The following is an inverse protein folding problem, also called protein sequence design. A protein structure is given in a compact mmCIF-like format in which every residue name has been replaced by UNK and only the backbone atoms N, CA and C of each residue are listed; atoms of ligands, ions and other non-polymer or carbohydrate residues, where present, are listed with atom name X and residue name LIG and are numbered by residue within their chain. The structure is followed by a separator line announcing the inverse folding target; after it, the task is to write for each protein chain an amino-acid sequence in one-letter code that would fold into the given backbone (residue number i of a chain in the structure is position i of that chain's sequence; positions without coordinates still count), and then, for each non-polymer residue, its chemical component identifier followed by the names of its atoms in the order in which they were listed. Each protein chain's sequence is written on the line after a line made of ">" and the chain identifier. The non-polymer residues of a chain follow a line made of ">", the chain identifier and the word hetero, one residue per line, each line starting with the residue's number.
data_IF_865720810727
#
_entry.id   IF_865720810727
#
_cell.length_a   1.000
_cell.length_b   1.000
_cell.length_c   1.000
_cell.angle_alpha   90.00
_cell.angle_beta   90.00
_cell.angle_gamma   90.00
#
_symmetry.space_group_name_H-M   'P 1'
#
loop_
_entity.id
_entity.type
_entity.pdbx_description
1 polymer ?
#
# COMPACT_ATOMS: atom_id res chain seq x y z
N UNK A 1 7.89 6.51 1.59
CA UNK A 1 6.73 6.03 1.74
C UNK A 1 6.89 5.05 0.43
N UNK A 2 5.75 3.92 -0.04
CA UNK A 2 5.97 3.73 -0.75
C UNK A 2 4.49 3.75 -1.14
N UNK A 3 4.06 3.23 -2.45
CA UNK A 3 2.51 3.28 -3.31
C UNK A 3 2.45 2.45 -3.89
N UNK A 4 1.79 1.33 -3.92
CA UNK A 4 1.43 -0.28 -4.92
C UNK A 4 -0.01 0.04 -5.44
N UNK A 5 -0.14 0.21 -6.63
CA UNK A 5 -1.50 0.60 -7.19
C UNK A 5 -1.10 -1.02 -7.74
N UNK A 6 -2.85 -1.38 -7.86
CA UNK A 6 -2.97 -2.89 -8.50
C UNK A 6 -4.33 -2.66 -9.44
N UNK A 7 -5.10 -3.46 -9.40
CA UNK A 7 -5.70 -3.66 -11.40
C UNK A 7 -7.36 -3.22 -10.45
N UNK A 8 -7.58 -3.89 -8.92
CA UNK A 8 -8.92 -4.05 -8.47
C UNK A 8 -8.52 -4.29 -6.64
N UNK A 9 -9.48 -4.54 -6.23
CA UNK A 9 -9.93 -4.48 -4.72
C UNK A 9 -9.43 -6.23 -4.62
N UNK A 10 -9.54 -7.33 -5.63
CA UNK A 10 -8.84 -8.54 -5.53
C UNK A 10 -7.48 -8.61 -5.11
N UNK A 11 -7.47 -7.83 -6.15
CA UNK A 11 -5.63 -7.89 -6.07
C UNK A 11 -4.69 -6.85 -4.92
N UNK A 12 -5.44 -6.03 -4.48
CA UNK A 12 -5.10 -5.44 -3.47
C UNK A 12 -5.05 -6.00 -2.32
N UNK A 13 -6.09 -7.04 -1.86
CA UNK A 13 -6.37 -7.98 -0.75
C UNK A 13 -5.50 -8.99 -0.95
N UNK A 14 -5.51 -9.11 -2.24
CA UNK A 14 -3.81 -10.68 -2.36
C UNK A 14 -2.84 -10.29 -1.99
N UNK A 15 -2.03 -8.68 -2.41
CA UNK A 15 -1.13 -8.37 -2.29
C UNK A 15 -0.60 -8.12 -1.02
N UNK A 16 -1.78 -7.46 -0.01
CA UNK A 16 -2.09 -7.02 1.26
C UNK A 16 -1.78 -8.38 2.03
N UNK A 17 -2.51 -9.28 2.02
CA UNK A 17 -2.29 -10.51 2.69
C UNK A 17 -1.34 -11.45 2.43
N UNK A 18 -0.50 -11.78 1.19
CA UNK A 18 0.61 -11.62 0.71
C UNK A 18 1.83 -11.13 2.14
N UNK A 19 1.52 -9.95 1.57
CA UNK A 19 2.68 -8.93 2.79
C UNK A 19 2.16 -9.70 4.20
N UNK A 20 1.38 -9.49 4.54
CA UNK A 20 1.25 -9.59 6.02
C UNK A 20 1.93 -11.47 6.42
N UNK A 21 1.50 -12.36 5.70
CA UNK A 21 1.76 -13.35 5.79
C UNK A 21 3.53 -13.68 5.75
N UNK A 22 4.18 -12.95 4.58
CA UNK A 22 5.71 -12.69 4.87
C UNK A 22 6.10 -12.34 5.59
N UNK A 23 5.36 -11.30 6.18
CA UNK A 23 6.36 -10.75 7.45
C UNK A 23 6.19 -11.18 8.87
N UNK A 24 4.62 -12.08 9.03
CA UNK A 24 4.98 -12.71 10.11
C UNK A 24 6.08 -13.92 9.86
N UNK A 25 6.01 -14.78 8.93
CA UNK A 25 6.74 -15.80 8.28
C UNK A 25 8.32 -15.31 8.88
N UNK A 26 9.09 -14.29 8.13
CA UNK A 26 10.31 -13.99 8.13
C UNK A 26 10.39 -13.38 9.60
N UNK A 27 9.72 -12.85 10.27
CA UNK A 27 9.92 -12.75 11.40
C UNK A 27 9.89 -14.26 12.16
N UNK A 28 9.28 -14.91 11.87
CA UNK A 28 9.11 -16.21 12.78
C UNK A 28 8.89 -16.10 14.36
N UNK A 29 7.56 -15.68 14.87
CA UNK A 29 7.30 -15.38 16.19
C UNK A 29 7.21 -16.63 16.97
N UNK A 30 8.39 -15.94 18.24
CA UNK A 30 7.87 -17.49 19.03
C UNK A 30 6.68 -16.72 20.08
N UNK A 31 6.49 -17.76 21.52
CA UNK A 31 6.26 -17.21 22.33
C UNK A 31 6.43 -15.82 23.27
N UNK A 32 8.16 -16.23 23.51
CA UNK A 32 8.67 -15.01 23.96
C UNK A 32 9.02 -13.97 23.27
N UNK A 33 8.90 -14.08 21.64
CA UNK A 33 8.94 -12.81 20.96
C UNK A 33 7.87 -12.86 19.66
N UNK A 34 6.98 -12.66 20.20
CA UNK A 34 5.52 -12.73 19.29
C UNK A 34 5.36 -12.06 18.28
N UNK A 35 4.53 -11.79 17.40
CA UNK A 35 4.80 -10.82 16.02
C UNK A 35 3.06 -10.09 16.46
N UNK A 36 3.30 -8.51 16.76
CA UNK A 36 2.61 -7.59 17.19
C UNK A 36 1.83 -7.00 16.01
N UNK A 37 0.51 -7.38 15.63
CA UNK A 37 -0.12 -6.68 14.48
C UNK A 37 -1.69 -5.60 14.85
N UNK A 38 -1.52 -4.32 14.10
CA UNK A 38 -2.63 -3.83 14.44
C UNK A 38 -3.03 -4.21 12.97
N UNK A 39 -4.28 -3.79 13.80
CA UNK A 39 -5.82 -4.68 12.67
C UNK A 39 -7.22 -3.35 12.54
N UNK A 40 -7.72 -3.29 11.06
CA UNK A 40 -8.49 -2.49 11.22
C UNK A 40 -10.07 -3.41 10.90
N UNK A 41 -11.01 -2.96 11.08
CA UNK A 41 -12.17 -3.30 10.84
C UNK A 41 -12.43 -2.02 9.32
N UNK A 42 -14.27 -2.47 9.15
CA UNK A 42 -14.81 -2.30 7.97
C UNK A 42 -14.53 -2.59 6.47
N UNK A 43 -15.16 -2.34 5.10
CA UNK A 43 -14.87 -3.52 3.95
C UNK A 43 -13.70 -3.46 3.37
N UNK A 44 -13.28 -2.52 3.54
CA UNK A 44 -11.72 -2.66 3.08
C UNK A 44 -10.90 -3.95 3.53
N UNK A 45 -10.57 -3.80 4.43
CA UNK A 45 -9.65 -5.32 5.22
C UNK A 45 -10.61 -6.96 4.75
N UNK A 46 -11.91 -6.66 4.23
CA UNK A 46 -12.72 -7.84 4.25
C UNK A 46 -12.02 -9.04 3.65
N UNK A 47 -11.40 -9.02 2.45
CA UNK A 47 -11.05 -9.79 1.16
C UNK A 47 -9.30 -10.37 1.70
N UNK A 48 -8.57 -9.08 2.53
CA UNK A 48 -7.23 -9.50 3.49
C UNK A 48 -7.92 -10.65 4.27
N UNK A 49 -8.47 -10.71 5.56
CA UNK A 49 -8.86 -11.86 6.00
C UNK A 49 -9.28 -12.93 5.91
N UNK A 50 -9.87 -12.99 4.16
CA UNK A 50 -10.10 -14.49 3.91
C UNK A 50 -8.83 -14.69 3.29
N UNK A 51 -7.85 -14.33 2.77
CA UNK A 51 -6.98 -14.87 2.33
C UNK A 51 -5.99 -15.21 3.56
N UNK A 52 -5.83 -14.20 4.46
CA UNK A 52 -5.19 -14.54 5.82
C UNK A 52 -5.65 -16.02 6.39
N UNK A 53 -6.95 -16.38 6.30
CA UNK A 53 -7.83 -17.55 6.55
C UNK A 53 -6.92 -18.72 5.83
N UNK A 54 -7.31 -18.67 4.61
CA UNK A 54 -7.11 -19.42 3.17
C UNK A 54 -5.12 -19.93 3.79
N UNK A 55 -4.74 -18.83 3.84
CA UNK A 55 -3.40 -19.23 4.11
C UNK A 55 -3.08 -19.95 5.36
N UNK A 56 -3.59 -19.50 6.67
CA UNK A 56 -3.68 -20.28 7.92
C UNK A 56 -4.03 -21.77 7.38
N UNK A 57 -5.60 -22.17 6.89
CA UNK A 57 -5.97 -23.18 6.39
C UNK A 57 -5.38 -24.20 5.36
N UNK A 58 -4.50 -23.83 4.73
CA UNK A 58 -3.12 -24.05 3.80
C UNK A 58 -2.03 -24.27 4.61
N UNK A 59 -1.90 -24.06 5.81
CA UNK A 59 -0.56 -24.30 6.54
C UNK A 59 0.53 -23.15 6.49
N UNK A 60 0.54 -22.42 5.74
CA UNK A 60 1.34 -21.32 5.16
C UNK A 60 1.53 -20.16 5.82
N UNK A 61 0.98 -19.75 7.06
CA UNK A 61 0.58 -18.88 8.11
C UNK A 61 0.53 -19.37 9.51
N UNK A 62 0.41 -18.99 10.32
CA UNK A 62 0.32 -19.50 12.02
C UNK A 62 0.03 -18.00 12.65
N UNK A 63 -1.03 -18.15 13.52
CA UNK A 63 -1.24 -17.25 14.21
C UNK A 63 -0.96 -17.56 15.63
N UNK A 64 -0.41 -18.81 15.81
CA UNK A 64 -0.27 -19.20 17.27
C UNK A 64 0.38 -17.98 17.98
N UNK A 65 1.47 -17.09 17.84
CA UNK A 65 2.04 -16.58 18.58
C UNK A 65 2.11 -14.86 17.86
N UNK A 66 1.25 -14.67 17.16
CA UNK A 66 0.51 -13.16 16.79
C UNK A 66 0.13 -12.93 17.93
N UNK A 67 -0.13 -11.46 18.33
CA UNK A 67 -0.72 -10.77 18.81
C UNK A 67 -1.51 -9.72 18.48
N UNK A 68 -2.51 -9.33 18.42
CA UNK A 68 -3.00 -8.09 18.01
C UNK A 68 -3.88 -7.13 18.20
N UNK A 69 -3.73 -6.23 17.82
CA UNK A 69 -4.48 -4.67 18.61
C UNK A 69 -5.47 -4.44 17.44
N UNK A 70 -6.79 -3.93 17.97
CA UNK A 70 -7.45 -3.16 17.01
C UNK A 70 -7.43 -1.83 16.89
N UNK A 71 -8.15 -1.42 15.75
CA UNK A 71 -7.87 0.40 15.83
C UNK A 71 -9.14 0.50 17.16
N UNK A 72 -10.23 0.15 17.00
CA UNK A 72 -11.03 0.96 17.36
C UNK A 72 -12.40 0.00 18.74
N UNK A 73 -13.57 0.31 18.47
CA UNK A 73 -14.39 0.20 19.32
C UNK A 73 -15.56 0.97 19.61
N UNK A 74 -17.01 1.03 19.21
CA UNK A 74 -17.85 2.15 20.03
C UNK A 74 -18.27 1.46 21.21
N UNK A 75 -18.28 3.15 21.62
CA UNK A 75 -19.12 2.72 23.77
C UNK A 75 -20.42 2.70 23.28
N UNK A 76 -20.75 2.34 24.04
CA UNK A 76 -22.24 1.65 25.30
C UNK A 76 -22.61 0.83 24.13
N UNK A 77 -21.97 0.01 23.23
CA UNK A 77 -22.32 -1.26 22.87
C UNK A 77 -22.47 -2.01 22.96
N UNK A 78 -22.98 -3.05 23.05
CA UNK A 78 -23.20 -4.33 23.58
C UNK A 78 -21.83 -5.09 22.75
N UNK A 79 -20.84 -6.27 23.67
CA UNK A 79 -19.82 -6.76 22.56
C UNK A 79 -19.77 -7.75 21.54
N UNK A 80 -21.47 -8.07 22.00
CA UNK A 80 -21.50 -9.56 21.04
C UNK A 80 -22.91 -8.80 20.67
N UNK A 81 -22.95 -7.86 19.97
CA UNK A 81 -24.54 -6.91 19.23
C UNK A 81 -23.45 -6.90 17.64
N UNK A 82 -24.14 -7.34 16.82
CA UNK A 82 -24.03 -7.26 15.52
C UNK A 82 -22.63 -6.55 14.94
N UNK A 83 -22.68 -5.49 15.08
CA UNK A 83 -22.16 -4.51 14.32
C UNK A 83 -21.11 -3.87 15.43
N UNK A 84 -20.73 -4.23 16.50
CA UNK A 84 -19.37 -3.96 17.39
C UNK A 84 -18.31 -4.51 16.14
N UNK A 85 -17.32 -3.79 17.01
CA UNK A 85 -16.03 -4.37 16.50
C UNK A 85 -15.86 -5.58 16.84
N UNK A 86 -15.48 -6.16 17.88
CA UNK A 86 -15.50 -7.12 18.49
C UNK A 86 -16.47 -8.90 17.85
N UNK A 87 -17.48 -8.20 17.27
CA UNK A 87 -18.52 -9.18 16.63
C UNK A 87 -17.93 -9.36 14.83
N UNK A 88 -17.37 -8.30 14.73
CA UNK A 88 -17.29 -7.84 13.13
C UNK A 88 -15.60 -9.12 12.42
N UNK A 89 -14.65 -8.80 13.97
CA UNK A 89 -13.66 -9.16 14.04
C UNK A 89 -13.41 -10.70 14.65
N UNK A 90 -14.15 -11.58 15.24
CA UNK A 90 -14.69 -12.74 15.14
C UNK A 90 -15.17 -13.28 13.91
N UNK A 91 -16.26 -12.74 13.48
CA UNK A 91 -16.33 -13.53 12.37
C UNK A 91 -15.83 -13.44 10.68
N UNK A 92 -14.36 -12.78 10.81
CA UNK A 92 -14.10 -12.18 9.72
C UNK A 92 -12.65 -12.94 10.08
N UNK A 93 -12.52 -13.22 10.65
CA UNK A 93 -11.04 -13.73 11.07
C UNK A 93 -10.92 -14.48 12.27
N UNK A 94 -11.02 -13.99 13.69
CA UNK A 94 -10.45 -14.98 14.70
C UNK A 94 -11.07 -16.40 14.87
N UNK A 95 -11.97 -16.41 14.39
CA UNK A 95 -12.69 -17.78 14.88
C UNK A 95 -12.06 -19.18 13.74
N UNK A 96 -11.58 -18.11 12.72
CA UNK A 96 -10.92 -19.26 11.59
C UNK A 96 -9.57 -19.42 11.70
N UNK A 97 -8.54 -18.98 12.40
CA UNK A 97 -7.56 -18.99 12.62
C UNK A 97 -6.40 -19.33 13.75
N UNK A 98 -5.34 -19.87 14.07
CA UNK A 98 -5.10 -20.02 15.11
C UNK A 98 -4.83 -19.42 15.99
N UNK A 99 -5.21 -18.63 16.29
CA UNK A 99 -4.54 -17.15 17.26
C UNK A 99 -5.28 -17.67 18.65
N UNK A 100 -4.75 -17.13 19.54
CA UNK A 100 -5.24 -17.56 21.09
C UNK A 100 -6.44 -16.47 21.52
N UNK A 101 -7.10 -16.33 22.13
CA UNK A 101 -8.13 -15.35 22.36
C UNK A 101 -6.94 -14.63 23.30
N UNK A 102 -6.33 -15.07 24.48
CA UNK A 102 -5.72 -13.84 25.38
C UNK A 102 -4.58 -13.06 24.52
N UNK A 103 -4.11 -13.43 23.23
CA UNK A 103 -3.91 -12.59 22.04
C UNK A 103 -4.47 -11.61 21.31
N UNK A 104 -5.36 -11.53 21.91
CA UNK A 104 -7.24 -10.76 20.94
C UNK A 104 -6.87 -9.34 21.66
N UNK A 105 -6.25 -8.44 21.68
CA UNK A 105 -7.05 -6.89 21.90
C UNK A 105 -8.08 -6.23 21.37
N UNK A 106 -8.95 -6.04 22.07
CA UNK A 106 -9.75 -4.82 21.31
C UNK A 106 -10.25 -4.04 22.05
N UNK A 107 -10.46 -2.69 22.12
CA UNK A 107 -11.10 -1.98 23.19
C UNK A 107 -12.68 -2.56 23.75
N UNK A 108 -12.07 -2.01 25.26
CA UNK A 108 -13.92 -2.04 25.72
C UNK A 108 -14.59 -1.10 26.19
N UNK A 109 -15.28 -0.82 24.80
CA UNK A 109 -16.42 0.41 24.94
C UNK A 109 -17.31 0.41 25.77
N UNK A 110 -17.27 -0.73 27.14
CA UNK A 110 -18.17 -0.54 28.02
C UNK A 110 -17.33 -0.55 29.38
N UNK A 111 -16.39 -0.61 29.32
CA UNK A 111 -15.59 -0.24 30.52
C UNK A 111 -15.81 1.22 31.08
N UNK A 112 -16.05 0.88 32.68
CA UNK A 112 -16.38 1.48 33.31
C UNK A 112 -16.04 3.25 33.91
N UNK A 113 -14.61 2.90 33.12
CA UNK A 113 -13.54 3.85 33.09
C UNK A 113 -12.94 3.98 31.96
N UNK A 114 -13.62 4.65 30.72
CA UNK A 114 -13.02 4.49 29.31
C UNK A 114 -11.87 5.55 29.24
N UNK A 115 -11.35 6.32 30.08
CA UNK A 115 -9.80 7.07 29.96
C UNK A 115 -8.76 5.85 30.42
N UNK A 116 -9.31 5.47 31.59
CA UNK A 116 -8.30 3.92 32.08
C UNK A 116 -8.19 2.88 31.09
N UNK A 117 -9.24 2.69 30.43
CA UNK A 117 -9.09 1.38 29.61
C UNK A 117 -8.08 1.92 28.47
N UNK A 118 -8.58 3.10 27.81
CA UNK A 118 -7.74 3.68 26.62
C UNK A 118 -5.90 3.55 26.99
N UNK A 119 -5.71 4.15 28.65
CA UNK A 119 -4.11 4.04 29.00
C UNK A 119 -3.53 2.54 29.08
N UNK A 120 -4.40 1.49 29.88
CA UNK A 120 -4.56 0.42 29.66
C UNK A 120 -3.79 -0.35 28.12
N UNK A 121 -4.61 -0.18 26.77
CA UNK A 121 -4.29 -0.53 25.78
C UNK A 121 -2.72 -0.13 25.57
N UNK A 122 -2.71 0.94 25.70
CA UNK A 122 -1.32 1.81 25.27
C UNK A 122 -0.21 1.36 26.30
N UNK A 123 -0.47 0.85 27.22
CA UNK A 123 0.59 0.33 28.18
C UNK A 123 0.70 -1.48 27.83
N UNK A 124 -0.49 -1.88 27.32
CA UNK A 124 0.06 -3.58 26.51
C UNK A 124 0.65 -3.19 25.60
N UNK A 125 0.12 -2.39 24.29
CA UNK A 125 0.86 -2.11 23.78
C UNK A 125 2.77 -2.11 24.02
N UNK A 126 3.10 -1.00 24.54
CA UNK A 126 4.28 -0.78 25.25
C UNK A 126 5.03 -1.63 25.30
N UNK A 127 4.44 -2.86 26.48
CA UNK A 127 4.43 -3.79 27.24
C UNK A 127 5.41 -5.27 26.52
N UNK A 128 5.06 -5.19 25.07
CA UNK A 128 5.31 -6.38 23.82
C UNK A 128 5.95 -5.05 23.11
N UNK A 129 6.50 -4.00 23.48
CA UNK A 129 7.63 -3.63 22.43
C UNK A 129 7.64 -2.73 21.77
N UNK A 130 6.04 -2.42 21.07
CA UNK A 130 5.54 -1.25 20.08
C UNK A 130 5.02 -2.82 18.91
N UNK A 131 4.08 -1.91 18.23
CA UNK A 131 3.62 -2.69 16.90
C UNK A 131 4.28 -3.52 15.65
N UNK A 132 4.49 -4.05 15.39
CA UNK A 132 5.64 -4.73 14.74
C UNK A 132 5.32 -4.08 12.92
N UNK A 133 3.55 -4.32 12.55
CA UNK A 133 3.11 -3.72 11.28
C UNK A 133 1.65 -3.44 11.97
N UNK A 134 1.37 -2.06 11.53
CA UNK A 134 -0.23 -1.38 11.70
C UNK A 134 -1.11 -1.60 10.45
N UNK A 135 -1.88 -2.65 10.32
CA UNK A 135 -2.64 -2.36 8.88
C UNK A 135 -4.12 -1.76 9.43
N UNK A 136 -4.08 -0.63 8.43
CA UNK A 136 -5.09 0.31 8.43
C UNK A 136 -5.63 0.52 7.10
N UNK A 137 -7.13 1.15 7.49
CA UNK A 137 -7.75 1.69 6.04
C UNK A 137 -8.14 2.70 6.58
N UNK A 138 -8.57 3.48 5.31
CA UNK A 138 -9.03 4.96 5.63
C UNK A 138 -10.44 5.33 5.43
N UNK A 139 -11.17 6.65 6.04
CA UNK A 139 -12.35 6.69 5.34
C UNK A 139 -11.99 8.09 4.42
N UNK A 140 -13.08 8.31 3.47
CA UNK A 140 -13.43 9.03 2.52
C UNK A 140 -12.79 10.58 2.95
N UNK A 141 -12.91 10.99 3.83
CA UNK A 141 -12.24 12.21 4.44
C UNK A 141 -10.98 11.58 5.05
N UNK A 142 -10.04 11.54 4.87
CA UNK A 142 -8.78 10.48 5.35
C UNK A 142 -8.64 10.53 6.72
N UNK A 143 -9.54 9.89 7.29
CA UNK A 143 -9.70 9.45 8.73
C UNK A 143 -9.12 8.15 8.68
N UNK A 144 -8.08 7.65 9.82
CA UNK A 144 -6.96 6.41 10.03
C UNK A 144 -8.08 6.50 11.56
N UNK A 145 -8.99 5.14 11.11
CA UNK A 145 -9.58 4.89 12.71
C UNK A 145 -10.45 5.62 12.92
N UNK A 146 -10.91 5.80 14.27
CA UNK A 146 -11.94 7.25 14.74
C UNK A 146 -11.30 8.48 14.83
N UNK A 147 -9.49 8.36 14.20
CA UNK A 147 -9.18 10.37 14.29
C UNK A 147 -10.02 10.51 12.91
N UNK A 148 -10.97 11.71 13.39
CA UNK A 148 -11.82 12.39 12.57
C UNK A 148 -11.03 13.54 12.39
N UNK A 149 -11.32 14.29 11.05
CA UNK A 149 -10.66 15.58 10.64
C UNK A 149 -10.59 16.90 11.82
N UNK A 150 -9.08 17.23 11.83
CA UNK A 150 -8.85 18.29 13.42
C UNK A 150 -8.68 17.43 14.41
N UNK A 151 -8.38 15.89 14.62
CA UNK A 151 -7.51 14.98 15.33
C UNK A 151 -6.33 15.69 15.76
N UNK A 152 -5.60 15.64 16.46
CA UNK A 152 -4.15 15.83 17.07
C UNK A 152 -2.98 14.50 15.73
N UNK A 153 -2.01 14.92 15.44
CA UNK A 153 -1.21 14.27 14.43
C UNK A 153 -0.51 13.30 15.66
N UNK A 154 -0.55 13.97 16.82
CA UNK A 154 0.47 13.50 17.71
C UNK A 154 -0.54 12.75 19.33
N UNK A 155 -1.88 12.30 18.55
CA UNK A 155 -3.16 12.01 19.71
C UNK A 155 -2.94 10.54 19.96
N UNK A 156 -3.05 10.34 21.15
CA UNK A 156 -3.02 8.44 21.76
C UNK A 156 -4.11 8.09 21.95
N UNK A 157 -4.07 6.79 21.96
CA UNK A 157 -5.30 6.18 22.21
C UNK A 157 -6.48 7.18 23.34
N UNK A 158 -7.82 7.43 23.21
CA UNK A 158 -9.00 8.03 23.45
C UNK A 158 -10.17 7.73 23.17
N UNK A 159 -11.20 8.38 24.33
CA UNK A 159 -12.66 8.57 23.71
C UNK A 159 -12.67 9.55 22.38
N UNK A 160 -13.61 9.20 21.76
CA UNK A 160 -13.76 10.31 20.83
C UNK A 160 -15.13 10.19 19.96
N UNK A 161 -16.06 11.18 20.61
CA UNK A 161 -17.20 11.99 19.50
C UNK A 161 -17.13 11.54 17.87
N UNK A 162 -18.13 10.86 17.27
CA UNK A 162 -18.16 11.16 15.99
C UNK A 162 -19.17 12.04 15.47
N UNK A 163 -18.48 12.31 14.25
CA UNK A 163 -18.84 13.69 13.47
C UNK A 163 -20.21 12.72 13.21
N UNK A 164 -20.94 13.93 12.63
CA UNK A 164 -22.40 14.10 12.54
C UNK A 164 -22.36 12.99 10.70
N UNK A 165 -21.29 12.97 10.51
CA UNK A 165 -21.05 12.65 8.59
C UNK A 165 -20.65 10.95 8.92
N UNK A 166 -19.66 10.93 9.82
CA UNK A 166 -19.62 9.04 10.50
C UNK A 166 -21.01 8.72 11.07
N UNK A 167 -21.95 9.19 11.67
CA UNK A 167 -23.15 8.85 11.89
C UNK A 167 -23.90 8.51 10.86
N UNK A 168 -24.33 9.64 10.25
CA UNK A 168 -24.64 9.33 8.54
C UNK A 168 -24.42 8.35 7.81
N UNK A 169 -22.75 7.68 7.72
CA UNK A 169 -22.29 6.82 6.88
C UNK A 169 -22.68 5.71 7.73
N UNK A 170 -22.50 5.43 9.05
CA UNK A 170 -23.03 4.30 9.87
C UNK A 170 -24.45 4.13 9.49
N UNK A 171 -25.11 5.27 9.55
CA UNK A 171 -26.63 4.73 9.96
C UNK A 171 -27.33 3.14 9.26
N UNK A 172 -27.01 3.14 8.27
CA UNK A 172 -26.96 1.98 7.13
C UNK A 172 -26.95 0.81 7.94
N UNK A 173 -25.68 0.16 8.75
CA UNK A 173 -25.84 -0.54 9.89
C UNK A 173 -26.61 -0.74 10.59
N UNK A 174 -26.87 0.23 11.59
CA UNK A 174 -28.54 0.28 12.15
C UNK A 174 -29.53 0.75 11.96
N UNK A 175 -29.91 -0.29 10.56
CA UNK A 175 -31.57 0.17 10.30
C UNK A 175 -31.76 1.23 9.42
N UNK A 176 -30.79 2.18 8.98
CA UNK A 176 -30.79 3.07 9.04
C UNK A 176 -31.19 4.08 9.92
N UNK A 177 -31.43 3.80 10.67
CA UNK A 177 -31.46 4.79 11.79
C UNK A 177 -30.28 5.95 12.52
N UNK A 178 -30.49 7.12 12.53
CA UNK A 178 -29.11 7.56 12.84
C UNK A 178 -29.04 7.98 14.77
N UNK A 179 -30.29 7.88 15.17
CA UNK A 179 -30.76 7.51 16.76
C UNK A 179 -30.03 6.51 17.16
N UNK A 180 -29.71 5.40 16.52
CA UNK A 180 -29.17 3.87 17.10
C UNK A 180 -27.30 4.07 16.94
N UNK A 181 -27.18 4.67 16.38
CA UNK A 181 -25.44 4.96 16.05
C UNK A 181 -25.03 5.17 17.30
N UNK A 182 -23.98 4.44 18.08
CA UNK A 182 -23.40 5.24 18.93
C UNK A 182 -22.52 6.50 18.54
N UNK A 183 -22.61 7.10 19.79
CA UNK A 183 -22.11 8.61 19.64
C UNK A 183 -20.77 8.72 20.11
N UNK A 184 -20.02 7.79 20.28
CA UNK A 184 -18.90 8.04 21.01
C UNK A 184 -18.27 6.75 20.85
N UNK A 185 -16.76 6.67 19.90
CA UNK A 185 -15.82 5.35 20.30
C UNK A 185 -14.43 5.28 20.81
N UNK A 186 -13.54 4.77 21.03
CA UNK A 186 -12.62 3.92 21.91
C UNK A 186 -11.66 4.32 20.50
N UNK A 187 -10.95 4.60 20.46
CA UNK A 187 -9.80 4.74 19.18
C UNK A 187 -8.44 4.87 19.53
N UNK A 188 -7.54 3.94 18.80
CA UNK A 188 -5.97 4.51 19.14
C UNK A 188 -5.68 6.32 18.60
N UNK A 189 -4.90 6.60 19.10
CA UNK A 189 -4.63 7.74 18.11
C UNK A 189 -4.17 7.50 17.00
N UNK A 190 -3.50 9.13 16.32
CA UNK A 190 -2.37 8.96 15.24
C UNK A 190 -1.22 8.15 15.69
N UNK A 191 -0.57 9.77 16.60
CA UNK A 191 0.83 8.59 16.86
C UNK A 191 0.68 7.24 17.17
N UNK A 192 0.09 6.29 17.85
CA UNK A 192 -0.28 5.19 18.30
C UNK A 192 -0.46 4.34 16.86
N UNK A 193 -0.80 4.88 15.79
CA UNK A 193 -0.59 4.18 14.64
C UNK A 193 0.67 4.38 13.91
N UNK A 194 1.42 5.67 14.38
CA UNK A 194 2.71 5.70 13.83
C UNK A 194 3.57 5.56 14.46
N UNK A 195 3.58 5.09 15.50
CA UNK A 195 4.62 4.76 16.45
C UNK A 195 4.84 3.14 16.33
N UNK A 196 4.49 2.68 15.03
CA UNK A 196 4.29 0.98 15.10
C UNK A 196 5.83 1.41 13.96
N UNK A 197 6.61 -0.01 13.79
CA UNK A 197 8.11 -0.12 13.16
C UNK A 197 7.37 0.06 11.56
N UNK A 198 6.01 -0.62 11.18
CA UNK A 198 5.77 -0.44 9.56
C UNK A 198 4.39 -0.53 9.61
N UNK A 199 3.69 0.74 9.02
CA UNK A 199 2.34 0.95 8.69
C UNK A 199 2.26 0.89 7.23
N UNK A 200 0.84 -0.08 6.88
CA UNK A 200 -0.13 -0.29 6.09
C UNK A 200 -1.02 0.32 5.60
N UNK A 201 -1.65 0.97 4.70
CA UNK A 201 -2.54 1.02 4.38
C UNK A 201 -3.30 0.90 3.66
N UNK A 202 -4.44 0.19 3.29
CA UNK A 202 -5.40 -0.75 2.44
C UNK A 202 -6.72 0.73 1.70
N UNK A 203 -6.27 1.25 0.67
CA UNK A 203 -7.56 2.13 0.09
C UNK A 203 -7.93 1.38 -1.18
N UNK A 204 -9.05 1.52 -1.43
CA UNK A 204 -9.91 0.90 -2.34
C UNK A 204 -11.03 1.37 -2.81
N UNK A 205 -11.41 1.79 -4.10
CA UNK A 205 -12.95 2.67 -4.65
C UNK A 205 -11.96 4.06 -4.88
N UNK A 206 -13.53 4.57 -6.24
CA UNK A 206 -13.53 5.85 -6.31
C UNK A 206 -13.66 7.00 -5.44
N UNK A 207 -15.11 6.31 -4.11
CA UNK A 207 -15.17 7.09 -3.00
C UNK A 207 -14.07 7.37 -1.89
N UNK A 208 -12.52 7.03 -2.30
CA UNK A 208 -11.19 7.31 -1.39
C UNK A 208 -10.71 7.85 -1.82
N UNK A 209 -10.70 7.84 -3.66
CA UNK A 209 -9.35 9.19 -4.23
C UNK A 209 -9.20 10.27 -3.93
N UNK A 210 -10.09 10.90 -3.34
CA UNK A 210 -10.23 12.47 -3.27
C UNK A 210 -8.69 12.02 -1.41
N UNK A 211 -9.14 11.48 -1.01
CA UNK A 211 -8.37 11.21 0.47
C UNK A 211 -7.12 11.02 0.53
N UNK A 212 -6.94 9.76 -0.91
CA UNK A 212 -5.87 9.36 -1.34
C UNK A 212 -4.78 10.29 -2.03
N UNK A 213 -5.46 11.40 -2.69
CA UNK A 213 -4.37 12.55 -3.30
C UNK A 213 -4.37 13.62 -2.13
N UNK A 214 -4.81 13.89 -1.15
CA UNK A 214 -4.72 14.74 -0.23
C UNK A 214 -3.81 13.78 0.47
N UNK A 215 -3.60 12.82 0.73
CA UNK A 215 -2.37 12.01 1.92
C UNK A 215 -1.05 12.25 0.45
N UNK A 216 -1.07 11.84 -0.46
CA UNK A 216 0.08 11.73 -1.12
C UNK A 216 0.73 13.03 -1.66
N UNK A 217 0.26 13.90 -2.38
CA UNK A 217 0.32 14.81 -2.80
C UNK A 217 0.24 16.13 -2.32
N UNK A 218 -0.45 16.14 -1.36
CA UNK A 218 -0.41 17.22 -0.59
C UNK A 218 0.09 17.41 0.26
N UNK A 219 0.27 18.76 1.49
CA UNK A 219 1.16 18.49 2.87
C UNK A 219 0.19 17.93 4.00
N UNK A 220 1.57 17.39 5.30
CA UNK A 220 0.81 16.70 6.26
C UNK A 220 -0.47 18.17 7.04
N UNK A 221 -1.77 16.93 7.31
CA UNK A 221 -2.30 18.34 7.80
C UNK A 221 -3.47 17.48 8.37
N UNK A 222 -3.66 17.83 9.68
CA UNK A 222 -4.90 17.20 10.69
C UNK A 222 -6.27 17.14 10.25
N UNK A 223 -6.61 17.93 9.46
CA UNK A 223 -7.41 17.90 8.51
C UNK A 223 -8.05 16.46 7.64
N UNK A 224 -6.89 16.00 6.99
CA UNK A 224 -6.97 14.56 6.76
C UNK A 224 -5.49 13.73 7.02
N UNK A 225 -6.10 13.28 8.09
CA UNK A 225 -5.24 12.68 9.62
C UNK A 225 -4.31 11.74 8.72
N UNK A 226 -4.39 10.77 7.83
CA UNK A 226 -3.94 9.55 7.02
C UNK A 226 -2.45 10.58 6.86
N UNK A 227 -2.29 11.95 6.27
CA UNK A 227 -1.22 12.17 5.57
C UNK A 227 -0.27 12.30 6.74
N UNK A 228 -0.17 11.96 8.12
CA UNK A 228 0.79 11.56 8.99
C UNK A 228 1.70 10.68 8.36
N UNK A 229 1.55 9.96 7.47
CA UNK A 229 2.05 8.44 7.01
C UNK A 229 3.43 9.04 6.67
N UNK A 230 2.97 10.78 5.49
CA UNK A 230 4.53 11.20 5.40
C UNK A 230 5.25 11.21 6.18
N UNK A 231 5.16 11.32 7.70
CA UNK A 231 6.69 10.92 7.99
C UNK A 231 7.03 10.33 8.89
N UNK A 232 5.98 8.64 8.41
CA UNK A 232 6.57 7.55 9.35
C UNK A 232 7.66 6.88 8.40
N UNK A 233 8.67 6.20 9.06
CA UNK A 233 10.13 6.16 8.50
C UNK A 233 9.68 5.00 7.24
N UNK A 234 8.07 4.02 7.82
CA UNK A 234 8.69 2.47 7.09
C UNK A 234 6.83 2.69 6.65
N UNK A 235 6.63 4.05 5.89
CA UNK A 235 4.75 3.82 5.14
C UNK A 235 4.84 3.34 4.10
N UNK A 236 3.64 2.67 4.04
CA UNK A 236 3.25 1.76 2.49
C UNK A 236 1.48 1.82 2.52
N UNK A 237 1.60 2.12 1.50
CA UNK A 237 0.41 2.11 0.74
C UNK A 237 -0.26 0.79 -0.05
N UNK A 238 -1.40 0.75 0.03
CA UNK A 238 -1.59 -0.57 -1.46
C UNK A 238 -3.42 0.13 -1.57
N UNK A 239 -3.03 0.40 -3.21
CA UNK A 239 -4.54 0.70 -3.84
C UNK A 239 -5.21 0.31 -4.94
N UNK A 240 -6.50 0.26 -5.28
CA UNK A 240 -6.61 0.00 -6.68
C UNK A 240 -6.52 1.12 -7.69
N UNK A 241 -6.65 0.76 -9.00
CA UNK A 241 -6.79 2.34 -9.94
C UNK A 241 -7.86 2.91 -9.63
N UNK A 242 -9.06 2.49 -9.12
CA UNK A 242 -10.19 3.21 -9.05
C UNK A 242 -9.95 4.54 -7.81
N UNK A 243 -9.10 4.15 -6.60
CA UNK A 243 -8.59 4.91 -5.62
C UNK A 243 -7.25 6.26 -6.40
N UNK A 244 -6.74 6.02 -7.29
CA UNK A 244 -6.11 7.03 -8.11
C UNK A 244 -6.98 7.91 -9.14
N UNK A 245 -8.12 7.68 -9.03
CA UNK A 245 -8.57 8.52 -10.08
C UNK A 245 -8.03 10.87 -9.83
N UNK A 246 -8.04 10.52 -8.52
CA UNK A 246 -7.45 12.44 -8.12
C UNK A 246 -6.28 12.21 -7.95
N UNK A 247 -5.28 11.29 -8.31
CA UNK A 247 -3.73 11.37 -8.65
C UNK A 247 -3.50 12.19 -9.77
N UNK A 248 -2.23 12.84 -9.54
CA UNK A 248 -1.60 13.13 -10.86
C UNK A 248 -1.33 11.88 -11.88
N UNK A 249 -1.58 11.63 -12.70
CA UNK A 249 -1.07 10.96 -14.02
C UNK A 249 0.49 10.75 -13.71
N UNK A 250 1.83 11.74 -13.78
CA UNK A 250 2.84 11.69 -13.32
C UNK A 250 3.21 11.23 -11.68
N UNK A 251 2.58 11.31 -10.53
CA UNK A 251 2.54 10.67 -9.34
C UNK A 251 2.28 8.97 -9.66
N UNK A 252 0.97 8.52 -9.89
CA UNK A 252 1.11 7.31 -10.32
C UNK A 252 2.11 6.57 -10.96
N UNK A 253 2.56 6.97 -12.42
CA UNK A 253 3.82 6.50 -13.24
C UNK A 253 5.27 6.48 -12.54
N UNK A 254 5.09 7.21 -11.47
CA UNK A 254 6.29 7.70 -10.62
C UNK A 254 6.41 6.32 -9.84
N UNK A 255 5.21 5.45 -9.08
CA UNK A 255 5.61 4.73 -8.14
C UNK A 255 5.42 3.56 -8.55
N UNK A 256 4.58 3.69 -10.13
CA UNK A 256 4.69 2.10 -11.20
C UNK A 256 6.10 1.82 -11.35
N UNK A 257 6.76 2.87 -11.60
CA UNK A 257 8.32 2.74 -12.18
C UNK A 257 8.88 2.43 -10.70
N UNK A 258 9.29 3.02 -9.92
CA UNK A 258 9.75 2.61 -8.62
C UNK A 258 9.58 1.20 -8.43
N UNK A 259 8.44 0.32 -8.48
CA UNK A 259 7.77 -1.04 -8.04
C UNK A 259 8.54 -1.75 -9.11
N UNK A 260 8.55 -1.53 -10.07
CA UNK A 260 9.31 -2.17 -11.44
C UNK A 260 10.63 -2.38 -10.90
N UNK A 261 11.37 -0.93 -10.69
CA UNK A 261 12.55 -1.06 -10.16
C UNK A 261 12.71 -2.36 -9.07
N UNK A 262 11.94 -1.79 -7.45
CA UNK A 262 11.80 -2.85 -6.79
C UNK A 262 12.07 -4.29 -7.27
N UNK A 263 10.84 -4.67 -7.99
CA UNK A 263 11.03 -6.51 -8.39
C UNK A 263 11.81 -7.02 -9.40
N UNK A 264 12.50 -5.77 -10.20
CA UNK A 264 13.95 -6.14 -10.47
C UNK A 264 15.17 -6.70 -9.83
N UNK A 265 15.11 -5.74 -8.64
CA UNK A 265 16.16 -5.86 -7.73
C UNK A 265 16.19 -6.98 -6.58
N UNK A 266 14.63 -7.10 -6.21
CA UNK A 266 14.50 -8.39 -4.97
C UNK A 266 13.52 -9.52 -5.86
N UNK A 267 13.03 -8.88 -7.05
CA UNK A 267 11.84 -10.56 -7.38
C UNK A 267 10.29 -9.77 -7.04
N UNK A 268 9.34 -10.47 -7.60
CA UNK A 268 8.16 -10.30 -7.69
C UNK A 268 7.55 -10.58 -5.66
N UNK A 269 8.39 -11.30 -5.36
CA UNK A 269 8.02 -11.90 -3.80
C UNK A 269 8.27 -11.88 -3.12
N UNK A 270 9.71 -10.76 -2.91
CA UNK A 270 10.24 -10.07 -1.68
C UNK A 270 9.49 -8.65 -1.44
N UNK A 271 9.40 -9.00 0.03
CA UNK A 271 9.07 -7.36 0.98
C UNK A 271 9.50 -6.76 1.02
N UNK A 272 10.86 -6.52 0.79
CA UNK A 272 11.73 -5.47 0.98
C UNK A 272 13.17 -5.60 0.49
N UNK A 273 14.22 -4.44 0.10
CA UNK A 273 15.29 -4.89 0.49
C UNK A 273 16.46 -5.25 1.47
N UNK A 274 15.41 -5.76 2.47
CA UNK A 274 16.11 -6.31 4.18
C UNK A 274 16.11 -7.95 3.45
N UNK A 275 15.35 -8.67 2.93
CA UNK A 275 15.88 -9.43 2.05
C UNK A 275 17.00 -9.90 1.28
N UNK A 276 17.87 -10.92 0.95
CA UNK A 276 19.03 -11.00 0.26
C UNK A 276 18.83 -9.98 -1.05
N UNK A 277 19.28 -9.13 -1.41
CA UNK A 277 19.33 -8.44 -2.65
C UNK A 277 19.73 -9.64 -3.52
N UNK A 278 19.52 -10.13 -4.67
CA UNK A 278 19.22 -11.20 -5.58
C UNK A 278 21.22 -10.68 -6.26
N UNK A 279 21.59 -11.77 -5.38
CA UNK A 279 23.27 -11.82 -5.67
C UNK A 279 22.64 -12.80 -7.13
N UNK A 280 22.77 -12.29 -8.28
CA UNK A 280 23.43 -12.78 -9.45
C UNK A 280 22.91 -11.51 -10.78
N UNK A 281 23.44 -10.13 -10.57
CA UNK A 281 23.43 -9.24 -11.63
C UNK A 281 24.37 -9.58 -13.10
N UNK A 282 25.13 -10.69 -12.33
CA UNK A 282 26.30 -11.08 -13.50
C UNK A 282 25.63 -12.12 -14.21
N UNK A 283 24.89 -12.83 -14.22
CA UNK A 283 24.25 -13.62 -14.81
C UNK A 283 23.29 -13.68 -15.66
N UNK A 284 22.76 -12.64 -14.93
CA UNK A 284 20.74 -12.45 -16.15
C UNK A 284 21.41 -11.29 -16.98
N UNK A 285 22.60 -10.63 -17.00
CA UNK A 285 23.19 -9.82 -18.33
C UNK A 285 23.43 -11.07 -19.05
N UNK A 286 24.45 -11.30 -18.68
CA UNK A 286 24.75 -12.53 -19.76
C UNK A 286 24.29 -13.39 -20.53
N UNK A 287 23.29 -13.93 -19.70
CA UNK A 287 22.06 -14.34 -20.15
C UNK A 287 20.93 -13.44 -20.80
N UNK A 288 20.78 -12.37 -20.70
CA UNK A 288 19.99 -11.52 -21.77
C UNK A 288 21.17 -10.74 -22.95
N UNK A 289 21.95 -10.96 -22.90
CA UNK A 289 23.12 -10.70 -23.82
C UNK A 289 23.32 -12.11 -24.92
N UNK A 290 23.12 -13.26 -23.83
CA UNK A 290 23.52 -14.45 -24.56
C UNK A 290 22.10 -14.64 -25.37
N UNK A 291 20.60 -14.41 -25.03
CA UNK A 291 19.47 -14.52 -25.59
C UNK A 291 18.85 -13.28 -27.27
N UNK A 292 19.66 -12.25 -26.56
CA UNK A 292 19.47 -10.98 -27.81
C UNK A 292 20.46 -11.44 -28.73
N UNK A 293 21.82 -12.06 -28.54
CA UNK A 293 22.59 -12.45 -29.51
C UNK A 293 22.07 -13.79 -30.43
N UNK A 294 21.42 -14.57 -30.11
CA UNK A 294 20.81 -15.58 -30.45
C UNK A 294 20.08 -15.15 -30.60
N UNK A 295 18.71 -14.13 -30.84
CA UNK A 295 17.60 -13.34 -31.36
C UNK A 295 18.38 -12.98 -32.73
N UNK A 296 19.53 -11.76 -32.58
CA UNK A 296 20.35 -11.65 -33.99
C UNK A 296 20.51 -12.71 -34.76
N UNK A 297 21.05 -13.73 -34.15
CA UNK A 297 21.73 -14.15 -35.37
C UNK A 297 20.36 -15.44 -35.88
N UNK A 298 19.49 -15.87 -35.22
CA UNK A 298 18.32 -16.41 -35.72
C UNK A 298 17.97 -14.72 -36.67
N UNK A 299 17.61 -13.92 -36.37
CA UNK A 299 17.19 -12.86 -37.64
C UNK A 299 18.35 -12.65 -38.58
N UNK A 300 19.54 -13.26 -38.43
CA UNK A 300 20.51 -12.78 -39.63
C UNK A 300 20.40 -13.86 -40.51
N UNK A 301 20.30 -14.82 -40.21
CA UNK A 301 20.28 -16.56 -40.40
C UNK A 301 19.30 -16.81 -41.37
N UNK A 302 17.77 -15.84 -41.71
CA UNK A 302 16.71 -16.05 -41.69
C UNK A 302 16.42 -15.56 -43.49
N UNK A 303 17.62 -15.04 -43.77
CA UNK A 303 17.33 -14.57 -45.71
C UNK A 303 17.93 -15.66 -46.57
N UNK A 304 17.40 -17.05 -46.51
CA UNK A 304 17.84 -17.90 -47.56
C UNK A 304 17.00 -19.13 -47.05
N UNK A 305 15.69 -18.93 -47.01
CA UNK A 305 15.35 -19.77 -48.22
C UNK A 305 13.35 -19.35 -48.22
N UNK A 306 13.31 -18.45 -49.42
CA UNK A 306 11.80 -19.16 -49.63
C UNK A 306 11.60 -18.20 -51.19
N UNK A 307 11.74 -18.85 -52.21
CA UNK A 307 11.24 -18.59 -54.17
C UNK A 307 9.60 -17.66 -53.70
N UNK A 308 9.03 -16.41 -53.56
CA UNK A 308 7.84 -16.20 -54.52
C UNK A 308 8.07 -14.97 -55.26
N UNK A 309 8.69 -15.21 -56.61
CA UNK A 309 8.46 -13.87 -57.43
C UNK A 309 6.92 -13.24 -56.78
N UNK A 310 7.16 -11.86 -56.61
CA UNK A 310 6.23 -10.34 -56.94
C UNK A 310 6.52 -9.39 -57.27
N UNK A 311 6.84 -8.79 -58.50
CA UNK A 311 7.06 -7.36 -58.94
C UNK A 311 7.38 -6.53 -58.19
N UNK A 312 8.09 -5.52 -58.46
CA UNK A 312 8.36 -4.17 -57.42
C UNK A 312 7.30 -3.30 -58.05
N UNK A 313 6.66 -2.07 -57.34
CA UNK A 313 6.24 -1.04 -57.62
C UNK A 313 6.85 0.25 -57.11
N UNK A 314 6.43 1.20 -58.06
CA UNK A 314 7.26 2.64 -57.36
C UNK A 314 7.40 3.43 -56.90
N UNK A 315 6.19 2.48 -55.80
CA UNK A 315 6.14 3.48 -54.49
C UNK A 315 6.56 2.94 -53.27
N UNK A 316 7.63 1.79 -53.49
CA UNK A 316 8.19 1.54 -51.84
C UNK A 316 9.59 2.33 -51.71
N UNK A 317 9.85 2.81 -53.60
CA UNK A 317 11.29 3.54 -53.19
C UNK A 317 11.58 4.56 -52.36
N UNK A 318 10.21 5.57 -52.62
CA UNK A 318 9.58 6.71 -52.32
C UNK A 318 9.70 6.66 -50.97
N UNK A 319 9.32 5.97 -50.43
CA UNK A 319 8.82 5.67 -48.97
C UNK A 319 10.37 5.54 -47.92
N UNK A 320 10.74 3.96 -48.93
CA UNK A 320 12.80 4.20 -48.56
C UNK A 320 13.47 5.90 -48.13
N UNK A 321 13.27 6.48 -49.14
CA UNK A 321 14.07 7.79 -49.24
C UNK A 321 13.48 8.81 -48.43
N UNK A 322 12.48 8.80 -48.21
CA UNK A 322 11.44 9.68 -46.94
C UNK A 322 12.17 9.72 -46.23
N UNK A 323 11.81 7.81 -45.46
CA UNK A 323 12.62 7.50 -44.06
C UNK A 323 14.10 7.96 -43.60
N UNK A 324 14.94 7.96 -44.98
CA UNK A 324 16.58 8.27 -44.65
C UNK A 324 16.39 10.00 -45.07
N UNK A 325 16.33 10.43 -45.41
CA UNK A 325 15.70 12.12 -45.09
C UNK A 325 15.83 13.03 -43.70
N UNK A 326 14.31 11.99 -43.25
CA UNK A 326 13.83 12.29 -41.65
C UNK A 326 14.71 11.73 -41.08
N UNK A 327 15.41 10.86 -40.72
CA UNK A 327 16.76 10.47 -39.79
C UNK A 327 18.24 11.13 -40.20
N UNK A 328 18.67 11.84 -41.28
CA UNK A 328 19.52 13.02 -41.15
C UNK A 328 18.86 14.32 -41.03
N UNK A 329 18.06 14.38 -41.11
CA UNK A 329 17.63 15.49 -40.27
C UNK A 329 16.86 15.99 -38.94
N UNK A 330 16.93 14.60 -38.46
CA UNK A 330 17.13 14.29 -36.77
C UNK A 330 18.80 14.34 -36.39
N UNK A 331 19.43 13.99 -37.17
CA UNK A 331 20.96 13.97 -36.63
C UNK A 331 21.69 15.51 -36.77
N UNK A 332 21.25 16.11 -37.61
CA UNK A 332 21.42 17.52 -38.22
C UNK A 332 21.20 18.70 -36.67
N UNK A 333 19.69 17.90 -36.54
CA UNK A 333 19.03 18.97 -35.28
C UNK A 333 19.99 18.21 -34.26
N UNK A 334 20.17 17.28 -33.37
CA UNK A 334 21.46 17.06 -32.57
C UNK A 334 22.40 17.46 -32.67
N UNK A 335 22.94 17.75 -33.99
CA UNK A 335 24.35 18.60 -33.88
C UNK A 335 24.17 19.75 -33.38
N UNK A 336 22.71 20.47 -34.08
CA UNK A 336 23.00 21.55 -33.93
C UNK A 336 22.72 22.33 -32.40
N UNK A 337 22.07 21.08 -31.63
CA UNK A 337 21.29 21.32 -29.70
C UNK A 337 22.95 21.17 -29.18
N UNK A 338 23.77 20.16 -29.64
CA UNK A 338 25.16 20.61 -28.99
C UNK A 338 26.29 21.22 -29.01
N UNK A 339 26.29 21.97 -30.26
CA UNK A 339 26.67 23.35 -30.14
C UNK A 339 26.36 24.35 -29.89
N UNK A 340 24.89 24.82 -29.74
CA UNK A 340 24.56 25.85 -28.40
C UNK A 340 24.92 25.76 -27.23
N UNK A 341 25.06 24.38 -26.70
CA UNK A 341 25.23 24.36 -25.31
C UNK A 341 26.66 24.32 -24.44
N UNK A 342 27.48 24.28 -25.95
CA UNK A 342 29.00 23.99 -25.70
C UNK A 342 29.51 26.14 -26.12
N UNK A 343 28.78 26.64 -26.68
CA UNK A 343 29.08 28.17 -26.58
C UNK A 343 28.54 28.49 -25.85
N UNK A 344 26.94 28.77 -24.55
CA UNK A 344 27.36 29.06 -23.33
C UNK A 344 27.52 28.93 -21.99
N UNK A 345 28.01 27.55 -22.16
CA UNK A 345 28.73 27.33 -21.34
C UNK A 345 30.10 27.90 -21.26
N UNK A 346 31.27 28.20 -22.56
CA UNK A 346 31.98 29.44 -22.21
C UNK A 346 31.85 30.69 -22.09
N UNK A 347 30.76 31.05 -21.81
CA UNK A 347 30.11 32.53 -21.07
C UNK A 347 30.00 32.82 -19.40
N UNK A 348 30.33 31.74 -19.00
CA UNK A 348 29.45 31.50 -17.54
C UNK A 348 31.50 31.24 -16.44
N UNK A 349 32.42 31.45 -17.26
CA UNK A 349 33.69 31.71 -16.57
C UNK A 349 34.52 32.93 -16.79
N UNK A 350 33.68 33.13 -15.09
CA UNK A 350 34.28 34.81 -14.99
C UNK A 350 34.04 34.66 -13.27
N UNK A 351 35.43 34.52 -12.27
CA UNK A 351 35.83 34.32 -11.07
C UNK A 351 36.44 35.61 -11.01
N UNK A 352 36.54 36.13 -9.48
CA UNK A 352 36.38 35.32 -8.72
C UNK A 352 35.35 35.47 -6.91
#
# INVERSE_FOLDING_TARGET
>A
MRLIVRENYEEVSSYVAYYVKERINQFAPTKERPFVLGLPTGSSPIGVYHKLVDFNAAGQLSFEHVVTFNMDEYVGLPTDHPQSYHTFMWNHLFKHVNIKKNNVHILDGNASNLDEECRKFEAEIAKLGGIELFLGGIGPDGHIAFNEPGSSLTSRTRVKTLAYETIIANARFFGGEVSRVPKLALTVGVATVMDAREVMLVITGAHKSLALAKCVEEGVNHMWTVSAIQMHPKGLIVCDEDATLELHVKTVKYFKSIEHVHHSIIGPHNLGLQGNLLRNMVDTNQAAKRRRRLMLQNLLNNDDDDGCRRESSPEDDAAVAAAAAVAEAGQKRKRRNSAYWQETSAALDVNP
#
